data_IF_549352680002
#
_entry.id   IF_549352680002
#
_cell.length_a   1.000
_cell.length_b   1.000
_cell.length_c   1.000
_cell.angle_alpha   90.00
_cell.angle_beta   90.00
_cell.angle_gamma   90.00
#
_symmetry.space_group_name_H-M   'P 1'
#
loop_
_entity.id
_entity.type
_entity.pdbx_description
1 polymer ?
#
# COMPACT_ATOMS: atom_id res chain seq x y z
N UNK A 1 1.32 22.35 33.61
CA UNK A 1 0.27 21.48 33.30
C UNK A 1 0.06 21.16 31.57
N UNK A 2 1.19 21.43 30.92
CA UNK A 2 1.51 21.07 30.13
C UNK A 2 1.67 19.67 29.13
N UNK A 3 1.73 18.56 29.74
CA UNK A 3 2.66 17.45 30.30
C UNK A 3 1.72 16.13 29.75
N UNK A 4 0.29 16.46 30.26
CA UNK A 4 -0.65 15.14 30.41
C UNK A 4 -1.15 15.51 28.73
N UNK A 5 -1.55 15.86 28.29
CA UNK A 5 -1.62 15.65 26.97
C UNK A 5 -1.17 15.59 25.72
N UNK A 6 0.49 15.79 26.10
CA UNK A 6 1.36 15.18 25.11
C UNK A 6 1.53 13.97 25.72
N UNK A 7 1.31 13.66 26.67
CA UNK A 7 1.49 12.13 27.02
C UNK A 7 0.22 11.05 26.55
N UNK A 8 -0.76 11.33 26.44
CA UNK A 8 -1.64 10.43 26.38
C UNK A 8 -1.88 10.71 24.52
N UNK A 9 -1.31 11.74 23.90
CA UNK A 9 -1.34 11.68 22.81
C UNK A 9 -0.42 10.81 22.40
N UNK A 10 0.99 10.38 22.67
CA UNK A 10 1.96 9.28 22.43
C UNK A 10 1.51 7.87 23.11
N UNK A 11 0.41 7.85 24.26
CA UNK A 11 0.27 6.77 24.60
C UNK A 11 -0.81 6.35 23.49
N UNK A 12 -2.06 6.68 22.94
CA UNK A 12 -2.88 6.32 21.67
C UNK A 12 -1.81 6.10 20.73
N UNK A 13 -1.22 7.09 19.99
CA UNK A 13 -0.08 6.58 19.25
C UNK A 13 0.33 5.33 19.05
N UNK A 14 0.73 4.80 20.39
CA UNK A 14 1.75 3.71 20.32
C UNK A 14 0.47 2.41 20.36
N UNK A 15 -0.28 2.66 20.92
CA UNK A 15 -1.60 1.60 20.79
C UNK A 15 -1.97 1.16 19.43
N UNK A 16 -2.55 2.88 18.56
CA UNK A 16 -2.88 2.82 17.49
C UNK A 16 -1.86 2.20 16.45
N UNK A 17 -0.19 2.21 16.15
CA UNK A 17 0.59 1.48 15.81
C UNK A 17 0.67 0.18 15.98
N UNK A 18 0.70 -0.41 17.16
CA UNK A 18 0.34 -1.81 17.79
C UNK A 18 -0.82 -2.62 16.97
N UNK A 19 -1.78 -1.64 16.84
CA UNK A 19 -3.15 -2.46 16.29
C UNK A 19 -2.90 -2.34 14.36
N UNK A 20 -2.20 -1.33 14.01
CA UNK A 20 -2.42 -0.85 12.50
C UNK A 20 -1.27 -2.50 11.85
N UNK A 21 -0.19 -2.65 13.08
CA UNK A 21 1.06 -3.65 12.78
C UNK A 21 -0.04 -4.98 13.09
N UNK A 22 -0.70 -5.04 13.52
CA UNK A 22 -1.52 -6.34 13.81
C UNK A 22 -2.40 -6.55 13.15
N UNK A 23 -3.48 -5.38 12.53
CA UNK A 23 -4.14 -5.38 11.41
C UNK A 23 -3.66 -5.80 10.09
N UNK A 24 -2.27 -5.37 9.68
CA UNK A 24 -1.95 -5.66 8.67
C UNK A 24 -0.95 -6.87 8.31
N UNK A 25 -1.46 -7.75 9.30
CA UNK A 25 -0.82 -9.03 8.84
C UNK A 25 -1.81 -9.62 8.33
N UNK A 26 -3.00 -9.23 8.14
CA UNK A 26 -4.99 -9.81 7.39
C UNK A 26 -4.63 -9.13 6.67
N UNK A 27 -3.99 -7.73 5.77
CA UNK A 27 -4.38 -6.84 4.13
C UNK A 27 -4.72 -8.31 2.96
N UNK A 28 -3.60 -9.16 2.85
CA UNK A 28 -3.01 -9.85 2.07
C UNK A 28 -3.87 -11.65 2.11
N UNK A 29 -3.92 -11.59 3.29
CA UNK A 29 -4.56 -12.85 3.43
C UNK A 29 -5.55 -13.67 2.70
N UNK A 30 -7.37 -12.76 3.06
CA UNK A 30 -7.67 -12.97 2.32
C UNK A 30 -7.69 -13.04 0.44
N UNK A 31 -6.84 -12.64 -0.19
CA UNK A 31 -6.27 -12.89 -1.33
C UNK A 31 -5.61 -14.14 -1.35
N UNK A 32 -4.07 -14.21 -0.58
CA UNK A 32 -3.92 -15.73 -0.41
C UNK A 32 -4.33 -16.79 -1.02
N UNK A 33 -5.13 -16.61 0.83
CA UNK A 33 -6.55 -18.11 0.54
C UNK A 33 -7.19 -17.70 -0.72
N UNK A 34 -7.34 -17.00 -1.47
CA UNK A 34 -8.51 -17.06 -2.67
C UNK A 34 -7.39 -17.94 -3.68
N UNK A 35 -6.43 -17.58 -3.84
CA UNK A 35 -5.34 -18.00 -5.02
C UNK A 35 -5.09 -19.63 -4.60
N UNK A 36 -4.89 -19.80 -2.88
CA UNK A 36 -4.70 -21.33 -2.79
C UNK A 36 -5.93 -22.18 -3.28
N UNK A 37 -7.36 -21.55 -2.63
CA UNK A 37 -8.33 -22.09 -2.83
C UNK A 37 -9.09 -22.10 -4.76
N UNK A 38 -8.64 -21.01 -5.39
CA UNK A 38 -8.80 -21.74 -6.76
C UNK A 38 -7.57 -22.63 -7.30
N UNK A 39 -7.26 -22.81 -7.06
CA UNK A 39 -5.50 -23.23 -7.33
C UNK A 39 -5.17 -22.60 -8.88
N UNK A 40 -5.06 -21.05 -8.76
CA UNK A 40 -4.88 -20.24 -10.18
C UNK A 40 -5.03 -19.05 -9.41
N UNK A 41 -3.95 -17.93 -9.83
CA UNK A 41 -3.55 -16.75 -9.71
C UNK A 41 -4.36 -15.75 -10.90
N UNK A 42 -4.81 -16.12 -12.04
CA UNK A 42 -5.79 -15.48 -12.82
C UNK A 42 -6.96 -14.37 -11.90
N UNK A 43 -6.43 -13.11 -13.19
CA UNK A 43 -7.02 -11.88 -12.54
C UNK A 43 -6.11 -10.96 -11.98
N UNK A 44 -4.89 -12.12 -11.08
CA UNK A 44 -4.10 -10.84 -10.82
C UNK A 44 -2.85 -10.39 -11.40
N UNK A 45 -2.67 -9.54 -11.33
CA UNK A 45 -1.42 -8.15 -12.13
C UNK A 45 -0.32 -8.62 -11.51
N UNK A 46 0.64 -9.59 -11.78
CA UNK A 46 2.06 -9.60 -11.35
C UNK A 46 2.75 -8.53 -11.71
N UNK A 47 2.82 -7.55 -12.51
CA UNK A 47 3.33 -6.17 -12.23
C UNK A 47 2.77 -5.32 -11.24
N UNK A 48 1.84 -5.14 -11.19
CA UNK A 48 0.90 -4.52 -9.79
C UNK A 48 1.93 -5.06 -8.54
N UNK A 49 2.42 -6.12 -8.46
CA UNK A 49 2.56 -7.25 -6.74
C UNK A 49 4.29 -6.66 -6.78
N UNK A 50 4.89 -6.74 -8.12
CA UNK A 50 6.46 -6.19 -8.24
C UNK A 50 6.65 -4.49 -7.90
N UNK A 51 5.67 -3.67 -8.58
CA UNK A 51 5.62 -2.29 -7.78
C UNK A 51 5.10 -2.18 -6.56
N UNK A 52 4.73 -3.14 -6.26
CA UNK A 52 4.13 -3.07 -4.42
C UNK A 52 5.34 -3.36 -3.84
N UNK A 53 5.92 -4.25 -4.31
CA UNK A 53 7.22 -4.77 -3.45
C UNK A 53 8.39 -4.25 -3.60
N UNK A 54 8.51 -3.10 -4.58
CA UNK A 54 9.95 -2.52 -4.60
C UNK A 54 9.15 -1.00 -4.22
N UNK A 55 8.21 -0.47 -3.60
CA UNK A 55 7.75 0.48 -2.88
C UNK A 55 7.45 0.69 -1.79
N UNK A 56 7.40 -0.86 -1.32
CA UNK A 56 7.13 -1.14 0.03
C UNK A 56 9.01 -1.37 0.77
N UNK A 57 9.63 -1.65 -0.17
CA UNK A 57 11.01 -2.21 0.01
C UNK A 57 11.81 -0.83 0.02
N UNK A 58 11.62 -0.04 -0.70
CA UNK A 58 12.35 1.56 -0.38
C UNK A 58 11.90 1.96 0.66
N UNK A 59 10.88 1.80 0.84
CA UNK A 59 10.32 2.67 2.45
C UNK A 59 10.52 1.66 3.28
N UNK A 60 10.88 0.36 3.49
CA UNK A 60 11.23 -0.54 4.68
C UNK A 60 12.76 0.05 4.63
N UNK A 61 13.56 0.14 3.74
CA UNK A 61 14.94 0.42 3.62
C UNK A 61 15.12 2.12 4.36
N UNK A 62 14.50 2.96 3.77
CA UNK A 62 14.58 4.20 4.37
C UNK A 62 14.36 4.06 5.95
N UNK A 63 13.07 3.63 6.19
CA UNK A 63 12.68 3.86 7.88
C UNK A 63 14.33 2.69 8.49
N UNK A 64 14.68 1.58 7.83
CA UNK A 64 15.79 1.25 8.51
C UNK A 64 17.18 1.98 8.68
N UNK A 65 17.28 2.71 7.92
CA UNK A 65 18.73 3.53 7.33
C UNK A 65 18.49 4.85 8.36
N UNK A 66 17.09 5.74 8.67
CA UNK A 66 16.72 6.30 9.47
C UNK A 66 16.86 6.03 10.90
N UNK A 67 17.25 4.94 11.01
CA UNK A 67 16.99 4.03 12.71
C UNK A 67 15.73 4.14 13.41
N UNK A 68 14.74 4.34 12.18
CA UNK A 68 13.16 4.56 12.69
C UNK A 68 12.72 3.27 13.52
N UNK A 69 12.20 3.76 14.93
CA UNK A 69 11.58 2.27 15.62
C UNK A 69 10.73 1.31 14.69
N UNK A 70 10.51 0.24 14.52
CA UNK A 70 9.56 -0.82 13.65
C UNK A 70 8.51 -0.60 14.08
N UNK A 71 7.80 -0.41 15.43
CA UNK A 71 6.85 -0.17 15.96
C UNK A 71 6.34 0.90 15.13
N UNK A 72 6.70 1.92 13.96
CA UNK A 72 6.21 2.87 13.63
C UNK A 72 5.94 2.43 12.13
N UNK A 73 6.92 1.59 11.70
CA UNK A 73 6.81 1.03 9.82
C UNK A 73 6.57 -0.31 9.79
N UNK A 74 6.62 -1.07 10.96
CA UNK A 74 6.75 -2.63 10.68
C UNK A 74 5.44 -3.26 10.22
N UNK A 75 4.34 -2.42 9.82
CA UNK A 75 2.64 -2.85 9.26
C UNK A 75 3.39 -3.30 7.62
N UNK A 76 4.68 -2.06 7.18
CA UNK A 76 4.70 -2.46 5.66
C UNK A 76 5.86 -3.34 5.52
N UNK A 77 6.85 -3.72 6.47
CA UNK A 77 7.60 -4.77 6.66
C UNK A 77 6.59 -6.44 6.57
N UNK A 78 5.37 -6.36 7.19
CA UNK A 78 4.21 -7.30 7.46
C UNK A 78 3.72 -7.10 6.17
N UNK A 79 3.23 -6.28 5.41
CA UNK A 79 2.56 -6.57 3.82
C UNK A 79 3.38 -6.33 3.11
N UNK A 80 4.75 -6.13 2.89
CA UNK A 80 5.83 -6.64 2.37
C UNK A 80 6.16 -7.97 2.26
N UNK A 81 6.06 -8.82 3.42
CA UNK A 81 6.27 -10.43 3.38
C UNK A 81 5.17 -11.46 2.89
N UNK A 82 3.77 -10.56 3.17
CA UNK A 82 2.80 -11.13 2.49
C UNK A 82 2.63 -11.02 1.14
N UNK A 83 3.14 -9.41 0.55
CA UNK A 83 3.16 -9.74 -0.91
C UNK A 83 4.24 -10.75 -1.76
N UNK A 84 5.60 -11.02 -0.54
CA UNK A 84 6.35 -12.13 -1.64
C UNK A 84 5.32 -13.43 -1.67
N UNK A 85 5.24 -13.89 -0.16
CA UNK A 85 4.15 -14.95 -0.52
C UNK A 85 3.05 -15.02 -1.82
N UNK A 86 2.36 -13.76 -1.83
CA UNK A 86 1.27 -13.59 -3.49
C UNK A 86 2.55 -14.28 -4.59
N UNK A 87 3.46 -13.67 -4.91
CA UNK A 87 4.12 -13.75 -6.21
C UNK A 87 4.78 -14.95 -6.01
N UNK A 88 5.20 -15.52 -4.97
CA UNK A 88 5.77 -17.29 -5.24
C UNK A 88 3.76 -18.06 -5.57
N UNK A 89 3.03 -17.78 -5.00
CA UNK A 89 1.83 -18.34 -5.58
C UNK A 89 1.70 -17.90 -7.01
N UNK A 90 1.74 -16.81 -7.95
CA UNK A 90 1.78 -16.44 -8.65
C UNK A 90 2.95 -17.49 -9.75
N UNK A 91 4.43 -17.57 -9.43
CA UNK A 91 5.11 -18.36 -9.93
C UNK A 91 4.76 -19.54 -9.67
N UNK A 92 4.25 -20.41 -8.52
CA UNK A 92 3.98 -21.13 -8.73
C UNK A 92 2.64 -22.00 -9.23
N UNK A 93 1.53 -21.44 -9.57
CA UNK A 93 0.25 -21.54 -10.28
C UNK A 93 0.32 -21.00 -11.57
N UNK A 94 0.96 -20.01 -12.07
CA UNK A 94 1.44 -19.69 -13.46
C UNK A 94 2.03 -20.68 -14.34
N UNK A 95 2.88 -21.40 -13.69
CA UNK A 95 3.84 -22.13 -14.12
C UNK A 95 5.24 -21.12 -14.80
N UNK A 96 5.58 -19.89 -14.50
CA UNK A 96 6.63 -19.44 -14.43
C UNK A 96 7.53 -20.12 -14.94
N UNK A 97 9.04 -20.55 -15.54
CA UNK A 97 10.18 -20.95 -15.64
C UNK A 97 10.82 -20.78 -14.28
N UNK A 98 11.66 -21.07 -13.91
CA UNK A 98 12.42 -20.94 -12.72
C UNK A 98 13.48 -20.15 -13.42
N UNK A 99 13.93 -20.27 -14.82
CA UNK A 99 14.90 -19.32 -14.78
C UNK A 99 14.36 -17.46 -15.12
N UNK A 100 13.26 -17.67 -15.59
CA UNK A 100 12.64 -16.40 -15.01
C UNK A 100 12.58 -15.79 -13.66
N UNK A 101 11.93 -16.64 -12.57
CA UNK A 101 11.84 -16.61 -11.54
C UNK A 101 13.27 -16.14 -11.00
N UNK A 102 13.96 -16.86 -11.20
CA UNK A 102 15.34 -16.84 -10.16
C UNK A 102 16.27 -15.47 -10.56
N UNK A 103 16.17 -14.98 -12.32
CA UNK A 103 16.07 -13.65 -12.82
C UNK A 103 15.55 -12.66 -12.41
N UNK A 104 14.43 -12.36 -11.72
CA UNK A 104 13.67 -11.56 -11.43
C UNK A 104 14.07 -11.52 -9.59
N UNK A 105 14.24 -12.54 -8.65
CA UNK A 105 14.82 -12.93 -7.57
C UNK A 105 16.18 -12.09 -6.95
N UNK A 106 17.05 -12.28 -8.20
CA UNK A 106 18.31 -12.04 -8.69
C UNK A 106 18.74 -10.35 -8.56
N UNK A 107 17.24 -9.72 -9.84
CA UNK A 107 17.51 -8.62 -9.94
C UNK A 107 17.25 -7.70 -9.03
N UNK A 108 16.17 -8.11 -8.07
CA UNK A 108 15.30 -7.55 -7.06
C UNK A 108 16.68 -7.65 -5.68
N UNK A 109 17.05 -8.43 -5.59
CA UNK A 109 18.31 -8.77 -4.70
C UNK A 109 19.32 -8.06 -5.13
N UNK A 110 19.76 -7.48 -6.48
CA UNK A 110 20.54 -6.82 -6.84
C UNK A 110 20.26 -5.30 -6.21
N UNK A 111 19.26 -4.75 -6.18
CA UNK A 111 18.54 -3.70 -5.99
C UNK A 111 18.61 -3.67 -5.36
N UNK A 112 17.73 -4.23 -4.37
CA UNK A 112 18.11 -4.27 -2.68
C UNK A 112 19.61 -4.25 -2.05
N UNK A 113 20.20 -4.61 -2.29
CA UNK A 113 22.08 -4.52 -1.91
C UNK A 113 22.30 -3.38 -2.25
N UNK A 114 21.88 -2.60 -3.92
CA UNK A 114 22.68 -1.35 -4.31
C UNK A 114 21.86 -0.18 -3.21
N UNK A 115 20.94 -0.24 -3.72
CA UNK A 115 19.96 0.74 -2.40
C UNK A 115 20.81 0.56 -0.48
N UNK A 116 20.77 -0.33 -0.06
CA UNK A 116 21.11 -0.66 1.28
C UNK A 116 23.01 -0.01 1.49
N UNK A 117 23.61 -0.26 0.48
CA UNK A 117 24.91 -0.68 0.80
C UNK A 117 25.38 0.64 -0.21
N UNK A 118 25.33 1.15 -1.14
CA UNK A 118 25.95 1.94 -2.52
C UNK A 118 25.07 3.08 -2.71
N UNK A 119 24.38 3.60 -1.31
CA UNK A 119 23.15 4.65 -1.76
C UNK A 119 23.72 5.67 -0.79
N UNK A 120 24.26 6.71 -1.44
CA UNK A 120 24.90 8.16 -0.34
C UNK A 120 23.59 8.74 0.59
N UNK A 121 24.45 9.00 1.71
CA UNK A 121 22.83 9.33 3.10
C UNK A 121 22.00 10.69 2.61
N UNK A 122 22.77 11.49 1.60
CA UNK A 122 22.28 12.41 1.07
C UNK A 122 21.57 12.47 0.34
N UNK A 123 20.91 11.39 -0.33
CA UNK A 123 19.60 10.72 -1.37
C UNK A 123 19.01 9.90 -0.41
N UNK A 124 18.62 9.47 0.55
CA UNK A 124 18.20 8.73 1.41
C UNK A 124 16.80 9.35 1.15
N UNK A 125 16.56 10.54 1.16
CA UNK A 125 15.05 11.08 1.42
C UNK A 125 14.20 10.97 0.04
N UNK A 126 14.99 10.23 -1.22
CA UNK A 126 14.44 9.87 -2.34
C UNK A 126 13.74 8.62 -2.43
N UNK A 127 13.70 7.80 -1.60
CA UNK A 127 13.55 6.61 -1.13
C UNK A 127 11.63 6.33 -1.16
N UNK A 128 11.49 7.21 0.01
CA UNK A 128 10.27 7.72 0.08
C UNK A 128 9.12 8.24 -1.35
N UNK A 129 10.07 9.30 -1.90
CA UNK A 129 9.51 10.00 -3.06
C UNK A 129 9.32 8.62 -4.11
N UNK A 130 10.07 7.70 -4.25
CA UNK A 130 10.32 6.75 -5.16
C UNK A 130 8.86 5.79 -5.04
N UNK A 131 8.67 5.65 -3.75
CA UNK A 131 7.43 4.38 -3.17
C UNK A 131 6.33 5.50 -3.50
N UNK A 132 6.04 6.83 -3.20
CA UNK A 132 5.20 7.53 -3.64
C UNK A 132 4.80 7.28 -4.97
N UNK A 133 5.64 7.68 -5.56
CA UNK A 133 5.65 7.78 -7.52
C UNK A 133 4.88 6.28 -8.24
N UNK A 134 5.61 5.45 -6.97
CA UNK A 134 4.84 3.97 -7.81
C UNK A 134 3.70 4.07 -7.61
N UNK A 135 3.17 4.10 -6.07
CA UNK A 135 1.61 3.96 -5.23
C UNK A 135 0.99 5.01 -6.18
N UNK A 136 1.02 6.11 -7.04
CA UNK A 136 0.26 7.76 -7.82
C UNK A 136 0.22 7.25 -9.15
N UNK A 137 0.94 6.03 -9.50
CA UNK A 137 0.90 5.54 -11.29
C UNK A 137 -0.39 4.75 -11.10
N UNK A 138 -0.65 4.12 -10.29
CA UNK A 138 -1.94 3.61 -9.94
C UNK A 138 -3.08 4.28 -9.78
N UNK A 139 -3.44 5.87 -8.33
CA UNK A 139 -3.99 5.94 -7.91
C UNK A 139 -4.68 7.28 -8.84
N UNK A 140 -3.65 7.68 -9.62
CA UNK A 140 -3.94 9.33 -10.26
C UNK A 140 -4.75 9.20 -11.52
N UNK A 141 -4.26 7.60 -12.41
CA UNK A 141 -4.90 7.45 -13.40
C UNK A 141 -6.79 6.71 -12.93
N UNK A 142 -6.84 6.27 -12.14
CA UNK A 142 -7.95 5.78 -10.96
C UNK A 142 -8.88 7.18 -10.89
N UNK A 143 -8.41 8.06 -10.54
CA UNK A 143 -9.08 8.99 -10.23
C UNK A 143 -9.28 9.79 -11.49
N UNK A 144 -8.74 10.06 -12.57
CA UNK A 144 -9.13 10.29 -13.79
C UNK A 144 -9.89 9.73 -14.88
N UNK A 145 -10.09 7.99 -14.39
CA UNK A 145 -10.69 7.43 -15.30
C UNK A 145 -12.01 7.94 -14.00
N UNK A 146 -12.02 7.45 -12.98
CA UNK A 146 -13.63 8.05 -12.45
C UNK A 146 -14.39 9.04 -12.66
N UNK A 147 -13.48 9.75 -12.95
CA UNK A 147 -14.03 11.55 -13.60
C UNK A 147 -14.54 11.41 -14.65
N UNK A 148 -13.88 10.98 -15.88
CA UNK A 148 -14.40 10.59 -17.23
C UNK A 148 -15.56 9.85 -17.14
N UNK A 149 -15.61 8.39 -16.49
CA UNK A 149 -16.37 7.45 -16.94
C UNK A 149 -17.83 8.24 -15.82
N UNK A 150 -17.60 9.10 -15.22
CA UNK A 150 -18.59 9.80 -14.12
C UNK A 150 -19.38 8.16 -13.24
N UNK A 151 -18.84 6.81 -13.21
CA UNK A 151 -18.60 5.95 -12.57
C UNK A 151 -17.56 5.60 -11.70
N UNK A 152 -17.51 4.78 -10.64
CA UNK A 152 -16.68 4.25 -9.97
C UNK A 152 -16.59 2.66 -10.49
N UNK A 153 -17.27 2.18 -10.71
CA UNK A 153 -17.09 0.51 -11.18
C UNK A 153 -17.61 0.07 -9.73
N UNK A 154 -16.44 -1.30 -9.79
CA UNK A 154 -16.83 -2.30 -8.33
C UNK A 154 -15.97 -1.96 -6.98
N UNK A 155 -15.63 -0.32 -6.89
CA UNK A 155 -15.23 -0.01 -6.13
C UNK A 155 -16.20 0.16 -4.62
N UNK A 156 -15.65 -0.54 -3.95
CA UNK A 156 -16.41 -0.41 -2.53
C UNK A 156 -16.30 0.47 -1.44
N UNK A 157 -17.20 1.59 -1.10
CA UNK A 157 -17.49 2.58 -0.05
C UNK A 157 -16.67 2.45 1.66
N UNK A 158 -17.24 1.24 1.61
CA UNK A 158 -16.50 0.35 3.08
C UNK A 158 -15.51 -0.13 2.89
N UNK A 159 -14.57 -0.37 1.93
CA UNK A 159 -13.07 -0.51 1.80
C UNK A 159 -12.32 0.58 1.63
N UNK A 160 -12.73 1.86 0.67
CA UNK A 160 -12.34 2.67 0.36
C UNK A 160 -12.27 3.58 1.96
N UNK A 161 -13.57 3.65 2.53
CA UNK A 161 -13.21 3.99 3.81
C UNK A 161 -12.41 3.94 4.48
N UNK A 162 -11.77 2.28 4.93
CA UNK A 162 -11.16 1.95 5.71
C UNK A 162 -9.72 2.39 5.39
N UNK A 163 -9.32 2.14 4.15
CA UNK A 163 -8.47 3.12 3.81
C UNK A 163 -8.16 4.12 4.12
N UNK A 164 -8.67 5.50 3.70
CA UNK A 164 -9.20 6.23 4.40
C UNK A 164 -8.45 6.92 5.85
N UNK A 165 -9.19 6.10 6.72
CA UNK A 165 -8.72 6.03 8.06
C UNK A 165 -7.73 5.73 8.58
N UNK A 166 -7.60 4.59 8.09
CA UNK A 166 -5.76 3.98 8.17
C UNK A 166 -5.22 5.08 7.66
N UNK A 167 -5.08 5.62 6.56
CA UNK A 167 -4.03 6.12 6.51
C UNK A 167 -3.56 7.98 7.02
N UNK A 168 -5.01 8.48 7.90
CA UNK A 168 -4.92 8.81 8.99
C UNK A 168 -4.61 8.78 9.68
N UNK A 169 -5.08 7.86 10.77
CA UNK A 169 -4.20 6.96 11.42
C UNK A 169 -2.68 7.15 11.29
N UNK A 170 -1.99 6.95 9.95
CA UNK A 170 -1.02 7.08 9.72
C UNK A 170 -0.72 8.02 9.87
N UNK A 171 -1.08 9.44 9.61
CA UNK A 171 -0.64 10.97 9.45
C UNK A 171 -0.47 11.11 11.01
N UNK A 172 -0.99 10.60 12.00
CA UNK A 172 -1.28 10.70 13.42
C UNK A 172 -0.06 10.54 13.88
N UNK A 173 0.13 8.91 13.65
CA UNK A 173 1.27 7.87 14.49
C UNK A 173 2.28 8.81 13.27
N UNK A 174 2.55 8.69 12.54
CA UNK A 174 4.06 9.65 12.23
C UNK A 174 4.20 11.12 12.63
N UNK A 175 3.04 11.40 12.59
CA UNK A 175 3.52 13.05 13.79
C UNK A 175 3.91 13.12 15.11
N UNK A 176 3.44 11.81 15.60
CA UNK A 176 3.77 11.44 17.17
C UNK A 176 5.05 11.02 17.19
N UNK A 177 5.63 10.04 16.18
CA UNK A 177 6.32 8.93 16.63
C UNK A 177 7.25 9.57 15.66
N UNK A 178 7.54 10.10 14.58
CA UNK A 178 8.52 10.89 13.37
C UNK A 178 8.87 11.60 13.55
N UNK A 179 10.32 12.27 13.83
CA UNK A 179 10.59 13.75 13.39
C UNK A 179 10.88 13.47 11.96
N UNK A 180 10.16 13.29 10.74
CA UNK A 180 11.09 13.18 9.89
C UNK A 180 9.89 13.89 8.39
N UNK A 181 9.94 14.64 8.06
CA UNK A 181 9.08 15.56 7.18
C UNK A 181 8.87 15.03 5.92
N UNK A 182 9.60 14.19 5.27
CA UNK A 182 10.01 13.77 4.29
C UNK A 182 8.69 12.73 3.81
N UNK A 183 8.94 11.63 4.93
CA UNK A 183 7.81 10.51 5.56
C UNK A 183 6.26 11.05 5.96
N UNK A 184 6.60 12.35 6.71
CA UNK A 184 4.86 12.91 6.40
C UNK A 184 4.46 13.52 5.84
N UNK A 185 5.49 14.24 4.71
CA UNK A 185 4.65 14.44 2.99
C UNK A 185 4.14 13.39 2.64
N UNK A 186 4.99 12.41 2.54
CA UNK A 186 4.83 11.00 1.45
C UNK A 186 3.31 10.55 2.08
N UNK A 187 3.18 10.36 3.39
CA UNK A 187 2.18 10.09 4.07
C UNK A 187 0.93 10.88 3.63
N UNK A 188 0.58 11.82 3.88
CA UNK A 188 0.05 12.82 3.79
C UNK A 188 -0.22 13.41 2.36
N UNK A 189 0.20 13.24 1.15
CA UNK A 189 0.24 13.22 -0.16
C UNK A 189 -0.82 12.04 -0.69
N UNK A 190 -0.41 10.85 0.31
CA UNK A 190 -0.94 9.36 -0.34
C UNK A 190 -2.54 9.78 0.28
N UNK A 191 -2.60 10.32 1.33
CA UNK A 191 -4.01 9.50 2.55
C UNK A 191 -5.19 10.70 1.34
N UNK A 192 -4.47 12.19 0.86
CA UNK A 192 -5.32 13.17 0.50
C UNK A 192 -5.74 12.95 -0.76
N UNK A 193 -4.44 11.75 -1.83
CA UNK A 193 -5.08 10.93 -3.05
C UNK A 193 -6.47 10.14 -2.58
N UNK A 194 -6.02 9.22 -1.49
CA UNK A 194 -7.05 8.20 -1.10
C UNK A 194 -8.50 8.89 -0.80
N UNK A 195 -8.37 9.78 -0.07
CA UNK A 195 -9.50 10.72 -0.14
C UNK A 195 -10.37 11.28 -1.02
N UNK A 196 -9.32 11.86 -2.58
CA UNK A 196 -10.25 12.20 -3.57
C UNK A 196 -11.02 10.94 -4.12
N UNK A 197 -10.84 9.65 -3.90
CA UNK A 197 -11.03 8.81 -4.14
C UNK A 197 -12.33 8.02 -3.68
N UNK A 198 -12.28 8.26 -2.34
CA UNK A 198 -13.94 8.19 -1.27
C UNK A 198 -14.47 8.84 -1.53
N UNK A 199 -14.12 10.08 -1.88
CA UNK A 199 -15.47 11.46 -2.17
C UNK A 199 -16.00 10.89 -3.81
N UNK A 200 -15.00 10.58 -4.89
CA UNK A 200 -15.52 10.08 -5.71
C UNK A 200 -16.53 9.29 -5.63
N UNK A 201 -16.34 7.95 -5.12
CA UNK A 201 -17.28 7.35 -5.22
C UNK A 201 -18.74 7.23 -4.33
N UNK A 202 -18.32 8.53 -3.16
CA UNK A 202 -19.53 9.19 -2.69
C UNK A 202 -20.29 10.06 -3.45
N UNK A 203 -19.84 10.61 -4.36
CA UNK A 203 -20.32 11.72 -5.15
C UNK A 203 -20.73 10.72 -6.68
N UNK A 204 -20.37 10.07 -7.17
CA UNK A 204 -21.01 9.30 -8.24
C UNK A 204 -21.72 8.15 -8.07
N UNK A 205 -21.94 8.14 -6.78
CA UNK A 205 -23.10 6.83 -6.17
C UNK A 205 -23.78 6.02 -6.82
N UNK A 206 -24.92 7.27 -7.34
CA UNK A 206 -25.99 7.12 -8.05
C UNK A 206 -25.64 6.52 -9.55
N UNK A 207 -25.21 7.88 -9.87
CA UNK A 207 -24.56 7.19 -11.18
C UNK A 207 -23.87 5.54 -11.53
N UNK A 208 -22.69 5.43 -10.53
CA UNK A 208 -21.93 3.82 -10.55
C UNK A 208 -23.57 2.89 -10.06
N UNK A 209 -24.65 2.88 -8.99
CA UNK A 209 -25.51 2.48 -9.48
C UNK A 209 -26.13 1.78 -10.42
N UNK A 210 -26.79 2.87 -10.84
CA UNK A 210 -26.93 2.67 -12.83
C UNK A 210 -26.41 2.05 -13.76
N UNK A 211 -25.03 2.16 -13.82
CA UNK A 211 -24.32 1.46 -14.54
C UNK A 211 -24.15 0.13 -14.14
N UNK A 212 -23.88 -0.29 -12.96
CA UNK A 212 -24.04 -1.38 -12.52
C UNK A 212 -24.87 -2.55 -12.93
N UNK A 213 -26.01 -2.00 -12.86
CA UNK A 213 -27.46 -2.60 -13.00
C UNK A 213 -27.55 -2.54 -14.66
N UNK A 214 -27.31 -2.14 -14.97
CA UNK A 214 -27.32 -1.90 -17.18
C UNK A 214 -26.03 -3.08 -17.38
N UNK A 215 -24.77 -3.17 -16.87
CA UNK A 215 -24.20 -3.90 -16.92
C UNK A 215 -24.61 -5.38 -16.77
N UNK A 216 -25.58 -6.18 -15.08
CA UNK A 216 -25.62 -7.25 -14.75
C UNK A 216 -26.66 -7.34 -16.16
N UNK A 217 -27.78 -6.52 -16.43
CA UNK A 217 -28.84 -7.00 -17.85
C UNK A 217 -28.26 -7.24 -18.45
N UNK A 218 -27.17 -7.03 -19.10
CA UNK A 218 -26.87 -7.29 -20.44
C UNK A 218 -25.95 -8.71 -20.32
N UNK A 219 -25.35 -9.14 -19.11
CA UNK A 219 -25.14 -10.33 -19.14
C UNK A 219 -25.90 -11.38 -18.91
N UNK A 220 -27.42 -11.65 -18.98
CA UNK A 220 -28.32 -12.24 -18.86
C UNK A 220 -28.92 -12.36 -19.69
#
# INVERSE_FOLDING_TARGET
MSTNSADIGLLVSKALGVAIILGSFTVKLPLIRNCISMGSTKGLAAGSLYSEIIALSTSVIYNMLRGIPIGTWGELLSVLVQNYVLVFCIWYYSKYSVVTCTQLAASYVCFAYGVIFHLPQDIYFTLPFVAMAIGWSGTIPQIFANYRNQHTGPLSIITQGLIVSGSFARVFTTTQEVNDRVILFSVCCSSFLQSIILIQIVTLREKTAKFVTHETKKTE
#
